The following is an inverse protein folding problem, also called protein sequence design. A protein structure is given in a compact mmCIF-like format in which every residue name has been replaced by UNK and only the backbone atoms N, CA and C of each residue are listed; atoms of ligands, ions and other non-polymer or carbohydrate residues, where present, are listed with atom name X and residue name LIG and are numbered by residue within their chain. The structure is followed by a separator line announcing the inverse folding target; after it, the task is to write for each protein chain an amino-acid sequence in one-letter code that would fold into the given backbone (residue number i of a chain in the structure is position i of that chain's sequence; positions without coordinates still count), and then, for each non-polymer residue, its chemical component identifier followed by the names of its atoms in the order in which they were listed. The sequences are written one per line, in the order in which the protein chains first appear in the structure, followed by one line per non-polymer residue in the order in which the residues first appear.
data_IF_065849845317
#
_entry.id   IF_065849845317
#
_cell.length_a   1.000
_cell.length_b   1.000
_cell.length_c   1.000
_cell.angle_alpha   90.00
_cell.angle_beta   90.00
_cell.angle_gamma   90.00
#
_symmetry.space_group_name_H-M   'P 1'
#
loop_
_entity.id
_entity.type
_entity.pdbx_description
1 polymer ?
#
# COMPACT_ATOMS: atom_id res chain seq x y z
N UNK A 1 -2.17 20.40 -10.96
CA UNK A 1 -3.63 20.25 -11.05
C UNK A 1 -2.87 18.63 -10.20
N UNK A 2 -3.60 17.90 -9.31
CA UNK A 2 -2.95 16.66 -8.90
C UNK A 2 -4.29 15.91 -9.25
N UNK A 3 -3.78 14.66 -9.99
CA UNK A 3 -4.92 13.91 -10.64
C UNK A 3 -5.13 12.66 -9.35
N UNK A 4 -6.80 12.89 -9.84
CA UNK A 4 -7.20 11.95 -8.80
C UNK A 4 -6.48 10.80 -9.22
N UNK A 5 -5.71 9.94 -8.21
CA UNK A 5 -5.38 8.47 -8.44
C UNK A 5 -6.10 7.91 -7.61
N UNK A 6 -7.16 7.78 -7.01
CA UNK A 6 -8.08 7.12 -5.91
C UNK A 6 -8.34 5.94 -6.42
N UNK A 7 -8.11 5.68 -8.09
CA UNK A 7 -8.85 4.30 -8.40
C UNK A 7 -7.75 3.82 -8.84
N UNK A 8 -6.52 3.92 -8.47
CA UNK A 8 -5.63 3.23 -8.87
C UNK A 8 -3.66 4.14 -8.79
N UNK A 9 -3.20 3.34 -8.39
CA UNK A 9 -1.46 3.86 -8.65
C UNK A 9 -0.71 2.97 -9.70
N UNK A 10 -0.15 3.29 -10.04
CA UNK A 10 0.80 3.00 -11.39
C UNK A 10 0.18 2.17 -12.21
N UNK A 11 -1.20 2.40 -12.84
CA UNK A 11 -1.78 1.26 -13.79
C UNK A 11 -2.79 0.18 -12.93
N UNK A 12 -2.65 -0.29 -11.60
CA UNK A 12 -3.47 -1.15 -10.68
C UNK A 12 -4.70 -0.16 -10.41
N UNK A 13 -5.77 -1.09 -10.48
CA UNK A 13 -7.13 -0.42 -9.81
C UNK A 13 -7.97 -1.70 -9.52
N UNK A 14 -8.83 -1.26 -8.18
CA UNK A 14 -9.77 -2.42 -7.77
C UNK A 14 -10.22 -3.15 -8.71
N UNK A 15 -10.84 -4.58 -9.18
CA UNK A 15 -11.64 -5.16 -9.92
C UNK A 15 -10.85 -5.26 -11.03
N UNK A 16 -9.77 -4.99 -11.33
CA UNK A 16 -9.06 -5.69 -12.26
C UNK A 16 -8.79 -6.93 -12.61
N UNK A 17 -8.46 -7.97 -13.75
CA UNK A 17 -7.98 -8.71 -13.51
C UNK A 17 -6.64 -9.39 -13.51
N UNK A 18 -6.12 -10.83 -12.93
CA UNK A 18 -4.70 -11.32 -13.15
C UNK A 18 -4.41 -10.62 -14.01
N UNK A 19 -4.88 -11.46 -15.56
CA UNK A 19 -4.49 -11.27 -16.67
C UNK A 19 -3.59 -9.76 -17.18
N UNK A 20 -4.49 -8.65 -16.88
CA UNK A 20 -4.35 -7.58 -16.95
C UNK A 20 -2.97 -6.83 -16.34
N UNK A 21 -2.94 -7.74 -14.81
CA UNK A 21 -1.86 -7.25 -14.64
C UNK A 21 -0.59 -7.66 -15.05
N UNK A 22 -0.68 -8.88 -15.10
CA UNK A 22 0.31 -10.35 -15.76
C UNK A 22 1.25 -8.83 -17.53
N UNK A 23 -0.01 -8.61 -17.95
CA UNK A 23 0.24 -7.96 -19.53
C UNK A 23 1.13 -6.62 -18.99
N UNK A 24 0.93 -5.47 -17.98
CA UNK A 24 1.58 -4.73 -17.58
C UNK A 24 2.72 -4.92 -16.75
N UNK A 25 3.15 -5.72 -16.06
CA UNK A 25 3.85 -5.56 -14.77
C UNK A 25 4.84 -6.66 -15.23
N UNK A 26 4.32 -7.78 -16.33
CA UNK A 26 4.94 -9.45 -16.30
C UNK A 26 4.66 -10.02 -15.31
N UNK A 27 5.40 -11.19 -15.41
CA UNK A 27 5.45 -12.13 -14.70
C UNK A 27 5.24 -11.90 -13.09
N UNK A 28 4.50 -12.68 -12.01
CA UNK A 28 4.87 -12.86 -10.84
C UNK A 28 6.14 -13.27 -10.35
N UNK A 29 6.60 -12.45 -9.30
CA UNK A 29 7.82 -12.89 -8.74
C UNK A 29 8.19 -13.94 -7.64
N UNK A 30 6.77 -13.48 -6.82
CA UNK A 30 7.14 -13.89 -5.63
C UNK A 30 5.62 -13.86 -4.85
N UNK A 31 5.05 -14.71 -3.72
CA UNK A 31 4.16 -14.21 -2.85
C UNK A 31 4.63 -13.62 -1.61
N UNK A 32 3.61 -12.84 -0.97
CA UNK A 32 3.86 -12.11 0.27
C UNK A 32 2.69 -12.12 1.51
N UNK A 33 3.31 -12.04 2.49
CA UNK A 33 2.31 -12.07 3.53
C UNK A 33 2.17 -10.40 3.83
N UNK A 34 1.18 -9.79 3.51
CA UNK A 34 1.12 -8.43 4.10
C UNK A 34 -0.82 -8.01 4.30
N UNK A 35 -0.67 -7.40 5.88
CA UNK A 35 -1.70 -7.31 6.79
C UNK A 35 -3.10 -8.33 6.54
N UNK A 36 -1.73 -10.08 6.77
CA UNK A 36 -2.84 -10.99 7.00
C UNK A 36 -3.26 -11.96 5.52
N UNK A 37 -2.90 -11.23 4.83
CA UNK A 37 -3.37 -11.54 3.12
C UNK A 37 -2.20 -12.28 2.17
N UNK A 38 -2.33 -12.92 1.66
CA UNK A 38 -1.36 -13.05 0.31
C UNK A 38 -1.45 -12.47 -0.66
N UNK A 39 -0.75 -11.88 -0.67
CA UNK A 39 0.11 -10.62 -1.45
C UNK A 39 1.02 -11.27 -3.09
N UNK A 40 0.50 -11.23 -4.39
CA UNK A 40 1.63 -11.21 -5.43
C UNK A 40 2.46 -10.81 -5.89
N UNK A 41 3.66 -10.18 -5.85
CA UNK A 41 4.39 -9.61 -6.00
C UNK A 41 4.64 -9.09 -7.68
N UNK A 42 5.05 -7.80 -8.55
CA UNK A 42 5.41 -7.61 -9.54
C UNK A 42 5.96 -6.60 -9.33
N UNK A 43 7.28 -6.20 -9.62
CA UNK A 43 8.11 -5.35 -9.80
C UNK A 43 7.81 -4.47 -7.55
N UNK A 44 7.70 -3.00 -7.75
CA UNK A 44 7.72 -2.65 -6.60
C UNK A 44 5.92 -2.34 -6.44
N UNK A 45 4.60 -3.37 -7.36
CA UNK A 45 3.67 -3.34 -7.12
C UNK A 45 3.58 -5.24 -6.36
N UNK A 46 2.66 -4.87 -4.79
CA UNK A 46 1.78 -6.36 -4.76
C UNK A 46 0.29 -5.80 -4.57
N UNK A 47 -0.12 -7.10 -4.79
CA UNK A 47 -1.24 -7.62 -5.56
C UNK A 47 -2.31 -8.50 -4.60
N UNK A 48 -3.24 -8.47 -3.77
CA UNK A 48 -4.05 -9.43 -3.49
C UNK A 48 -5.32 -9.23 -4.47
N UNK A 49 -5.64 -11.03 -4.79
CA UNK A 49 -6.49 -11.12 -5.51
C UNK A 49 -7.56 -11.72 -4.99
N UNK A 50 -9.33 -11.71 -5.01
CA UNK A 50 -10.34 -12.32 -4.51
C UNK A 50 -11.14 -12.52 -5.96
N UNK A 51 -11.66 -14.12 -5.96
CA UNK A 51 -12.11 -14.06 -7.60
C UNK A 51 -11.77 -13.52 -9.03
N UNK A 52 -9.95 -14.34 -9.33
CA UNK A 52 -9.27 -13.64 -9.81
C UNK A 52 -8.88 -11.95 -10.19
N UNK A 53 -9.53 -11.47 -9.18
CA UNK A 53 -9.77 -9.81 -9.29
C UNK A 53 -9.04 -8.56 -8.59
N UNK A 54 -8.76 -8.20 -8.59
CA UNK A 54 -7.50 -6.90 -7.36
C UNK A 54 -8.63 -6.78 -6.34
N UNK A 55 -8.36 -7.13 -5.36
CA UNK A 55 -9.45 -6.67 -4.07
C UNK A 55 -8.48 -5.82 -3.37
N UNK A 56 -7.19 -5.74 -3.19
CA UNK A 56 -5.94 -4.87 -2.33
C UNK A 56 -4.46 -4.99 -3.26
N UNK A 57 -4.44 -3.80 -3.22
CA UNK A 57 -2.84 -3.57 -4.16
C UNK A 57 -2.13 -2.29 -3.04
N UNK A 58 -0.91 -2.86 -2.78
CA UNK A 58 0.44 -2.15 -1.96
C UNK A 58 1.11 -1.88 -2.68
N UNK A 59 2.24 -1.00 -2.67
CA UNK A 59 3.37 -0.44 -3.05
C UNK A 59 4.52 -0.83 -2.22
N UNK A 60 5.18 -1.68 -2.76
CA UNK A 60 6.32 -2.88 -2.09
C UNK A 60 7.59 -2.45 -2.39
N UNK A 61 8.06 -1.08 -1.66
CA UNK A 61 9.58 -0.33 -1.96
C UNK A 61 10.54 -0.94 -1.64
N UNK A 62 11.40 -1.00 -2.26
CA UNK A 62 12.58 -2.15 -2.61
C UNK A 62 13.55 -1.14 -1.87
N UNK A 63 14.51 -1.92 -0.61
CA UNK A 63 15.17 -1.37 0.37
C UNK A 63 15.00 0.19 1.29
N UNK A 64 13.64 0.33 1.04
CA UNK A 64 13.30 1.52 2.01
C UNK A 64 12.99 1.00 3.61
N UNK A 65 13.43 1.66 4.73
CA UNK A 65 13.27 1.68 5.81
C UNK A 65 12.33 2.64 6.27
N UNK A 66 12.21 2.60 7.74
CA UNK A 66 10.92 3.22 8.57
C UNK A 66 11.79 5.11 8.38
N UNK A 67 12.77 4.70 8.95
CA UNK A 67 13.83 5.89 8.77
C UNK A 67 13.61 6.90 7.64
N UNK A 68 14.00 6.47 6.53
CA UNK A 68 13.87 7.44 5.23
C UNK A 68 12.58 7.57 4.66
N UNK A 69 11.89 6.92 5.09
CA UNK A 69 10.65 6.99 5.02
C UNK A 69 9.94 8.03 5.97
N UNK A 70 10.16 8.36 6.96
CA UNK A 70 9.80 9.28 7.81
C UNK A 70 11.13 10.39 6.99
N UNK A 71 12.69 10.73 6.59
CA UNK A 71 13.00 11.56 6.63
C UNK A 71 12.23 12.26 5.00
N UNK A 72 11.62 11.67 4.50
CA UNK A 72 10.97 11.96 3.16
C UNK A 72 9.28 12.54 3.45
N UNK A 73 8.66 11.91 4.55
CA UNK A 73 6.90 12.23 4.55
C UNK A 73 6.87 12.57 5.90
N UNK A 74 7.97 13.08 6.79
CA UNK A 74 7.52 13.65 7.96
C UNK A 74 7.20 12.41 9.13
N UNK A 75 6.72 13.32 10.24
CA UNK A 75 6.60 12.23 11.51
C UNK A 75 4.76 12.11 11.99
N UNK A 76 3.88 12.69 10.59
CA UNK A 76 2.90 13.20 11.48
C UNK A 76 1.90 11.75 10.87
N UNK A 77 1.87 10.60 12.08
CA UNK A 77 1.12 9.76 12.13
C UNK A 77 0.04 9.63 13.40
N UNK A 78 -0.82 9.10 13.02
CA UNK A 78 -1.86 8.69 13.97
C UNK A 78 -1.97 7.12 14.16
N UNK A 79 -1.36 6.45 15.59
CA UNK A 79 -1.31 5.67 16.01
C UNK A 79 -0.71 4.66 15.67
N UNK A 80 0.57 3.57 16.68
CA UNK A 80 1.48 2.16 16.64
C UNK A 80 0.36 1.42 16.86
N UNK A 81 -0.17 0.24 16.09
CA UNK A 81 -0.27 -1.03 15.90
C UNK A 81 1.07 -1.38 15.73
N UNK A 82 1.58 -1.75 16.06
CA UNK A 82 2.63 -3.08 15.73
C UNK A 82 2.79 -3.30 14.62
N UNK A 83 3.98 -2.58 14.18
CA UNK A 83 4.32 -3.14 12.72
C UNK A 83 2.97 -2.25 11.52
N UNK A 84 2.71 -1.09 12.01
CA UNK A 84 1.82 0.04 10.44
C UNK A 84 2.12 1.25 11.13
N UNK A 85 1.93 1.76 10.20
CA UNK A 85 1.87 3.91 10.61
C UNK A 85 1.07 4.19 9.37
N UNK A 86 0.08 5.39 9.97
CA UNK A 86 -1.06 5.91 8.81
C UNK A 86 -0.48 6.97 9.46
N UNK A 87 -0.70 7.84 8.16
CA UNK A 87 -0.12 8.89 7.33
C UNK A 87 -1.62 9.62 7.05
N UNK A 88 -2.32 10.58 7.47
CA UNK A 88 -3.33 11.21 7.76
C UNK A 88 -2.62 12.48 8.22
N UNK A 89 -2.73 13.47 7.30
CA UNK A 89 -2.16 14.99 7.31
C UNK A 89 -3.52 15.96 7.68
N UNK A 90 -4.74 15.43 6.96
CA UNK A 90 -5.92 16.19 7.13
C UNK A 90 -7.07 15.51 7.47
N UNK A 91 -8.11 15.75 8.35
CA UNK A 91 -9.33 15.06 8.38
C UNK A 91 -10.19 15.69 7.48
N UNK A 92 -9.94 16.06 7.01
CA UNK A 92 -11.15 15.42 5.70
C UNK A 92 -10.57 15.41 4.34
N UNK A 93 -9.41 14.32 4.28
CA UNK A 93 -8.79 13.66 3.33
C UNK A 93 -10.15 12.46 2.86
N UNK A 94 -9.78 12.12 1.90
CA UNK A 94 -10.91 10.97 1.41
C UNK A 94 -10.50 9.56 1.44
N UNK A 95 -9.08 9.62 2.43
CA UNK A 95 -8.65 8.31 2.26
C UNK A 95 -7.09 8.52 3.04
N UNK A 96 -6.48 7.56 3.90
CA UNK A 96 -5.15 7.74 4.63
C UNK A 96 -4.22 6.78 4.13
N UNK A 97 -2.98 6.94 4.42
CA UNK A 97 -1.80 5.82 3.77
C UNK A 97 -1.39 5.29 4.78
N UNK A 98 -1.42 3.80 4.85
CA UNK A 98 -1.64 3.08 5.92
C UNK A 98 -0.05 2.43 5.10
N UNK A 99 1.08 1.96 6.18
CA UNK A 99 2.31 1.77 5.65
C UNK A 99 2.50 0.46 6.63
N UNK A 100 3.00 -0.82 6.30
CA UNK A 100 3.54 -1.66 6.83
C UNK A 100 4.90 -1.83 7.11
N UNK A 101 5.22 -2.44 8.26
CA UNK A 101 6.60 -2.41 8.79
C UNK A 101 6.78 -3.47 9.18
N UNK A 102 7.82 -4.15 8.65
CA UNK A 102 8.26 -5.37 9.37
C UNK A 102 9.33 -5.09 10.35
N UNK A 103 9.05 -6.47 11.18
CA UNK A 103 10.06 -6.53 12.38
C UNK A 103 11.47 -5.92 12.33
N UNK A 104 12.02 -5.56 11.28
CA UNK A 104 13.63 -5.26 11.19
C UNK A 104 13.49 -3.87 10.50
N UNK A 105 12.30 -3.35 10.91
CA UNK A 105 12.03 -1.52 10.46
C UNK A 105 12.06 -1.67 9.13
N UNK A 106 12.08 -3.22 7.89
CA UNK A 106 11.84 -2.46 6.36
C UNK A 106 10.30 -2.60 6.72
N UNK A 107 10.06 -1.27 5.37
CA UNK A 107 9.05 -0.98 4.70
C UNK A 107 8.32 -2.46 4.10
N UNK A 108 7.40 -3.17 4.09
CA UNK A 108 6.73 -4.17 3.90
C UNK A 108 5.81 -3.97 2.36
N UNK A 109 5.11 -2.71 3.13
CA UNK A 109 3.89 -2.96 1.82
C UNK A 109 3.34 -0.79 2.31
N UNK A 110 2.65 -0.50 1.75
CA UNK A 110 2.25 0.79 1.68
C UNK A 110 0.72 0.84 0.55
N UNK A 111 -0.45 0.62 1.57
CA UNK A 111 -1.68 1.26 0.77
C UNK A 111 -2.66 2.14 1.14
N UNK A 112 -3.54 2.68 0.36
CA UNK A 112 -4.24 3.77 0.61
C UNK A 112 -5.47 3.07 0.95
N UNK A 113 -6.30 3.33 2.46
CA UNK A 113 -6.98 3.10 3.14
C UNK A 113 -8.40 3.99 3.26
N UNK A 114 -9.45 3.41 3.48
CA UNK A 114 -10.72 4.34 3.82
C UNK A 114 -10.31 5.24 4.80
N UNK A 115 -10.41 6.72 4.88
CA UNK A 115 -10.11 7.57 5.72
C UNK A 115 -10.54 7.26 7.24
N UNK A 116 -9.44 7.36 8.09
CA UNK A 116 -9.00 6.92 9.53
C UNK A 116 -9.63 8.33 10.31
N UNK A 117 -11.17 8.91 11.08
CA UNK A 117 -11.27 9.48 11.65
C UNK A 117 -11.09 9.07 12.75
N UNK A 118 -10.52 10.15 13.75
CA UNK A 118 -9.92 10.34 14.77
C UNK A 118 -11.40 11.28 15.62
N UNK A 119 -12.15 10.14 16.17
CA UNK A 119 -13.00 10.99 17.07
C UNK A 119 -12.06 11.38 18.05
N UNK A 120 -12.01 12.52 18.38
CA UNK A 120 -11.75 13.21 19.47
C UNK A 120 -12.64 12.93 20.83
#
# INVERSE_FOLDING_TARGET
MNRDTRHGYHKVSKGMHKEKIEDEFGESEKALNIAGVKVIKYGDIGVHYSNHKVSRYFIIPTDVNVQQFIQVHGTRTINYEEGTMIYDDNPNNKFSVKVYVGQNGEIKGIENIDQVTINH
#
